data_IF_647392510303
#
_entry.id   IF_647392510303
#
_cell.length_a   1.000
_cell.length_b   1.000
_cell.length_c   1.000
_cell.angle_alpha   90.00
_cell.angle_beta   90.00
_cell.angle_gamma   90.00
#
_symmetry.space_group_name_H-M   'P 1'
#
loop_
_entity.id
_entity.type
_entity.pdbx_description
1 polymer ?
#
# COMPACT_ATOMS: atom_id res chain seq x y z
N UNK A 1 13.86 5.93 -8.01
CA UNK A 1 13.58 4.59 -9.43
C UNK A 1 12.09 4.25 -8.71
N UNK A 2 11.29 4.32 -9.80
CA UNK A 2 9.53 3.91 -9.75
C UNK A 2 9.80 2.15 -9.86
N UNK A 3 8.86 1.58 -9.59
CA UNK A 3 9.22 -0.01 -9.42
C UNK A 3 7.23 -0.20 -9.10
N UNK A 4 6.98 -1.69 -9.61
CA UNK A 4 5.79 -1.97 -10.32
C UNK A 4 5.58 -3.32 -8.96
N UNK A 5 3.92 -3.54 -8.51
CA UNK A 5 3.77 -4.72 -8.08
C UNK A 5 2.24 -5.03 -8.71
N UNK A 6 1.35 -6.06 -8.58
CA UNK A 6 0.36 -6.19 -8.81
C UNK A 6 -0.13 -6.88 -7.31
N UNK A 7 -0.82 -6.41 -7.28
CA UNK A 7 -1.78 -6.74 -5.65
C UNK A 7 -3.06 -7.27 -5.94
N UNK A 8 -3.59 -8.19 -5.56
CA UNK A 8 -4.75 -9.02 -5.48
C UNK A 8 -5.13 -8.57 -4.67
N UNK A 9 -6.69 -8.45 -4.74
CA UNK A 9 -7.93 -8.40 -4.22
C UNK A 9 -9.09 -9.05 -3.97
N UNK A 10 -10.09 -9.21 -2.93
CA UNK A 10 -11.32 -9.99 -2.90
C UNK A 10 -11.91 -8.88 -3.45
N UNK A 11 -12.92 -8.88 -4.37
CA UNK A 11 -14.72 -7.97 -4.73
C UNK A 11 -15.72 -8.28 -3.43
N UNK A 12 -16.76 -8.08 -3.53
CA UNK A 12 -17.37 -7.85 -2.38
C UNK A 12 -18.42 -9.34 -2.50
N UNK A 13 -18.12 -9.62 -3.40
CA UNK A 13 -18.99 -10.72 -3.86
C UNK A 13 -18.35 -12.03 -3.44
N UNK A 14 -16.90 -11.99 -2.67
CA UNK A 14 -16.32 -12.96 -2.28
C UNK A 14 -15.81 -14.33 -3.49
N UNK A 15 -16.38 -14.25 -4.74
CA UNK A 15 -16.47 -14.88 -5.88
C UNK A 15 -15.25 -14.91 -6.71
N UNK A 16 -15.13 -13.07 -7.19
CA UNK A 16 -14.19 -12.73 -7.91
C UNK A 16 -12.84 -12.16 -7.18
N UNK A 17 -11.52 -12.57 -7.65
CA UNK A 17 -10.10 -12.01 -7.26
C UNK A 17 -9.86 -11.04 -8.25
N UNK A 18 -9.73 -9.90 -7.85
CA UNK A 18 -9.18 -8.97 -8.69
C UNK A 18 -7.73 -8.17 -8.58
N UNK A 19 -7.18 -8.29 -9.37
CA UNK A 19 -5.86 -7.28 -9.53
C UNK A 19 -5.55 -5.96 -10.07
N UNK A 20 -4.77 -5.37 -8.96
CA UNK A 20 -4.65 -4.16 -8.98
C UNK A 20 -3.15 -3.74 -9.47
N UNK A 21 -2.66 -2.89 -11.03
CA UNK A 21 -1.17 -2.86 -10.78
C UNK A 21 -0.96 -1.32 -10.20
N UNK A 22 -0.21 -1.58 -9.43
CA UNK A 22 0.34 -0.30 -8.24
C UNK A 22 1.98 0.05 -8.54
N UNK A 23 2.40 1.51 -9.12
CA UNK A 23 3.47 1.99 -9.52
C UNK A 23 3.98 2.38 -7.92
N UNK A 24 4.97 2.37 -7.53
CA UNK A 24 5.66 2.39 -5.92
C UNK A 24 7.35 3.47 -5.94
N UNK A 25 7.28 4.54 -5.13
CA UNK A 25 8.86 4.70 -4.83
C UNK A 25 8.94 4.75 -3.60
N UNK A 26 10.13 4.36 -3.30
CA UNK A 26 10.89 4.36 -1.90
C UNK A 26 11.98 5.03 -1.80
N UNK A 27 11.61 6.10 -0.70
CA UNK A 27 12.73 6.75 -0.43
C UNK A 27 13.03 6.62 1.02
N UNK A 28 14.26 6.24 1.44
CA UNK A 28 14.79 5.82 2.96
C UNK A 28 15.82 6.87 2.88
N UNK A 29 15.43 7.78 4.10
CA UNK A 29 16.08 8.88 4.61
C UNK A 29 16.39 8.74 6.03
N UNK A 30 17.86 7.89 6.14
CA UNK A 30 18.27 7.46 8.22
C UNK A 30 17.38 6.98 8.80
N UNK A 31 16.74 7.80 9.31
CA UNK A 31 15.92 7.24 10.25
C UNK A 31 14.46 6.97 10.13
N UNK A 32 13.95 7.29 8.67
CA UNK A 32 12.40 7.64 8.03
C UNK A 32 12.45 6.34 6.62
N UNK A 33 11.70 6.21 5.93
CA UNK A 33 11.21 4.98 5.47
C UNK A 33 10.00 6.23 4.78
N UNK A 34 9.84 6.55 3.32
CA UNK A 34 8.48 7.44 2.53
C UNK A 34 7.93 6.80 1.62
N UNK A 35 7.01 5.90 1.73
CA UNK A 35 6.45 4.78 0.63
C UNK A 35 5.60 5.56 -0.44
N UNK A 36 5.69 5.88 -1.74
CA UNK A 36 4.58 6.51 -2.25
C UNK A 36 4.40 5.52 -3.35
N UNK A 37 2.78 5.34 -3.32
CA UNK A 37 2.11 4.70 -4.60
C UNK A 37 0.94 4.90 -4.82
N UNK A 38 1.15 4.51 -6.63
CA UNK A 38 0.43 5.30 -7.56
C UNK A 38 -0.56 3.94 -7.81
N UNK A 39 -2.01 3.87 -8.25
CA UNK A 39 -2.93 3.00 -9.14
C UNK A 39 -2.85 3.57 -10.77
N UNK A 40 -2.01 2.41 -10.91
CA UNK A 40 -2.10 2.57 -12.84
C UNK A 40 -2.75 1.44 -13.43
N UNK A 41 -3.27 0.44 -13.31
CA UNK A 41 -4.38 0.26 -13.60
C UNK A 41 -6.13 -0.21 -12.80
N UNK A 42 -6.89 0.17 -12.98
CA UNK A 42 -7.98 0.21 -12.67
C UNK A 42 -9.05 -1.07 -13.78
N UNK A 43 -9.56 -2.21 -12.82
CA UNK A 43 -10.45 -3.24 -13.54
C UNK A 43 -12.00 -2.30 -13.17
N UNK A 44 -12.60 -2.07 -14.62
CA UNK A 44 -13.64 -1.66 -14.36
C UNK A 44 -14.64 -1.63 -13.55
N UNK A 45 -14.74 -2.77 -12.64
CA UNK A 45 -15.53 -3.19 -11.57
C UNK A 45 -14.80 -3.08 -10.26
N UNK A 46 -13.87 -2.33 -10.56
CA UNK A 46 -12.97 -1.78 -8.90
C UNK A 46 -14.25 -1.21 -8.53
N UNK A 47 -14.95 -1.84 -7.15
CA UNK A 47 -15.59 -1.13 -6.11
C UNK A 47 -15.12 0.58 -6.26
N UNK A 48 -15.98 1.34 -5.83
CA UNK A 48 -16.07 2.74 -5.35
C UNK A 48 -15.05 3.44 -4.20
N UNK A 49 -14.44 2.25 -3.77
CA UNK A 49 -13.73 2.09 -2.59
C UNK A 49 -11.68 2.59 -3.05
N UNK A 50 -12.36 1.79 -4.43
CA UNK A 50 -10.71 1.83 -4.93
C UNK A 50 -10.88 3.21 -5.81
N UNK A 51 -11.32 4.02 -6.16
CA UNK A 51 -11.18 5.75 -6.31
C UNK A 51 -10.01 6.47 -6.07
N UNK A 52 -8.96 5.93 -5.19
CA UNK A 52 -7.72 6.15 -4.48
C UNK A 52 -6.50 5.89 -5.89
N UNK A 53 -6.42 7.04 -6.62
CA UNK A 53 -5.03 7.31 -7.32
C UNK A 53 -3.70 6.98 -6.98
N UNK A 54 -3.64 7.92 -5.24
CA UNK A 54 -2.25 7.79 -5.06
C UNK A 54 -2.51 7.49 -3.33
N UNK A 55 -1.46 7.01 -2.59
CA UNK A 55 -1.41 6.77 -1.17
C UNK A 55 -0.36 6.71 -0.86
N UNK A 56 0.04 6.63 0.69
CA UNK A 56 1.54 6.95 0.86
C UNK A 56 1.46 6.29 2.48
N UNK A 57 2.37 6.05 2.82
CA UNK A 57 2.82 5.66 3.96
C UNK A 57 4.03 6.09 4.41
N UNK A 58 5.03 6.76 5.91
CA UNK A 58 5.78 6.82 6.21
C UNK A 58 5.45 5.61 7.36
N UNK A 59 7.14 5.53 7.02
CA UNK A 59 7.42 4.43 8.41
C UNK A 59 8.53 4.64 9.02
N UNK A 60 9.16 4.64 10.34
CA UNK A 60 10.28 5.17 10.98
C UNK A 60 11.13 3.89 11.55
N UNK A 61 12.60 4.07 11.23
CA UNK A 61 13.27 3.09 11.74
C UNK A 61 13.40 2.93 13.21
N UNK A 62 13.06 2.17 13.92
CA UNK A 62 12.91 1.50 15.13
C UNK A 62 14.55 0.16 15.40
N UNK A 63 15.28 0.32 15.43
CA UNK A 63 16.58 -1.13 15.33
C UNK A 63 16.37 -1.07 14.27
N UNK A 64 15.94 -2.86 14.06
CA UNK A 64 16.47 -3.15 12.72
C UNK A 64 15.38 -3.21 11.86
N UNK A 65 14.20 -2.59 12.49
CA UNK A 65 13.00 -2.64 11.87
C UNK A 65 12.55 -1.28 11.54
N UNK A 66 10.93 -1.22 10.32
CA UNK A 66 10.60 -0.40 10.50
C UNK A 66 8.84 0.00 10.40
N UNK A 67 8.54 0.99 11.69
CA UNK A 67 7.49 1.18 12.08
C UNK A 67 6.58 2.22 11.30
N UNK A 68 5.22 2.02 10.50
CA UNK A 68 4.49 2.63 10.16
C UNK A 68 4.05 3.73 10.56
N UNK A 69 4.26 4.89 10.45
CA UNK A 69 3.06 5.95 11.07
C UNK A 69 2.07 6.21 10.48
N UNK A 70 0.74 5.80 11.72
CA UNK A 70 -0.77 6.11 11.06
C UNK A 70 -0.60 7.61 11.10
N UNK A 71 -0.97 7.85 10.24
CA UNK A 71 -1.76 9.30 10.22
C UNK A 71 -3.11 9.30 10.10
N UNK A 72 -3.94 9.74 11.64
CA UNK A 72 -5.44 9.49 11.87
C UNK A 72 -6.12 10.17 10.82
N UNK A 73 -5.14 11.84 9.84
CA UNK A 73 -6.29 12.57 9.09
C UNK A 73 -6.27 12.24 7.75
N UNK A 74 -6.22 10.84 7.49
CA UNK A 74 -6.80 10.23 6.05
C UNK A 74 -8.77 9.91 6.38
N UNK A 75 -9.41 10.88 6.74
CA UNK A 75 -10.25 11.19 6.74
C UNK A 75 -11.65 10.82 6.47
N UNK A 76 -11.10 9.33 5.10
CA UNK A 76 -12.42 9.23 4.05
C UNK A 76 -11.81 7.42 3.34
N UNK A 77 -10.70 7.17 4.34
CA UNK A 77 -10.80 5.44 4.05
C UNK A 77 -11.96 4.49 4.22
N UNK A 78 -12.21 4.01 3.58
CA UNK A 78 -12.77 2.73 4.16
C UNK A 78 -12.11 1.47 4.23
N UNK A 79 -13.18 0.20 4.85
CA UNK A 79 -12.26 -0.20 6.02
C UNK A 79 -11.51 -1.67 4.59
N UNK A 80 -12.19 -1.64 3.31
CA UNK A 80 -11.33 -2.49 2.54
C UNK A 80 -10.14 -1.67 1.96
N UNK A 81 -10.44 -0.23 1.91
CA UNK A 81 -9.51 0.18 1.31
C UNK A 81 -8.21 0.72 2.11
N UNK A 82 -8.26 0.35 3.40
CA UNK A 82 -7.32 0.36 4.48
C UNK A 82 -6.65 -1.20 4.81
N UNK A 83 -7.55 -2.20 4.20
CA UNK A 83 -7.06 -3.59 4.17
C UNK A 83 -6.12 -3.69 3.09
N UNK A 84 -6.57 -3.31 1.60
CA UNK A 84 -5.49 -3.72 0.38
C UNK A 84 -4.28 -2.50 0.57
N UNK A 85 -4.30 -1.30 1.43
CA UNK A 85 -3.10 -0.34 0.95
C UNK A 85 -2.00 -1.37 2.42
N UNK A 86 -2.70 -1.96 3.65
CA UNK A 86 -1.68 -2.82 4.54
C UNK A 86 -1.17 -3.77 3.06
N UNK A 87 -2.15 -4.86 2.82
CA UNK A 87 -1.58 -5.51 2.06
C UNK A 87 -0.71 -5.46 1.26
N UNK A 88 -0.71 -4.10 0.22
CA UNK A 88 0.11 -4.08 -0.70
C UNK A 88 1.20 -3.65 0.30
N UNK A 89 1.66 -3.04 1.19
CA UNK A 89 2.70 -2.26 2.01
C UNK A 89 3.41 -3.64 2.68
N UNK A 90 2.61 -5.02 2.89
CA UNK A 90 3.62 -5.91 3.40
C UNK A 90 4.11 -6.62 1.91
N UNK A 91 3.55 -6.54 0.58
CA UNK A 91 3.81 -7.29 -0.78
C UNK A 91 5.48 -6.04 -0.96
N UNK A 92 5.25 -5.26 -0.63
CA UNK A 92 6.08 -4.02 -1.22
C UNK A 92 7.48 -4.40 -0.36
N UNK A 93 7.35 -4.45 0.86
CA UNK A 93 8.32 -4.64 2.25
C UNK A 93 9.38 -5.88 2.28
N UNK A 94 8.46 -7.27 1.39
CA UNK A 94 8.99 -8.36 1.07
C UNK A 94 9.40 -8.54 -0.06
N UNK A 95 9.40 -7.65 -0.70
CA UNK A 95 10.01 -7.60 -1.93
C UNK A 95 11.13 -6.67 -1.87
N UNK A 96 10.93 -5.65 -1.36
CA UNK A 96 12.55 -4.72 -0.48
C UNK A 96 13.42 -5.70 0.25
N UNK A 97 13.09 -6.62 0.17
CA UNK A 97 13.28 -7.42 1.97
C UNK A 97 13.27 -6.57 2.87
N UNK A 98 12.37 -5.61 3.64
CA UNK A 98 12.65 -5.02 4.80
C UNK A 98 11.64 -5.93 5.80
N UNK A 99 12.29 -5.66 6.76
CA UNK A 99 11.19 -6.20 8.46
C UNK A 99 10.21 -4.87 8.63
N UNK A 100 9.30 -5.12 9.16
CA UNK A 100 8.67 -4.10 9.53
C UNK A 100 7.84 -4.78 11.10
N UNK A 101 8.07 -4.09 12.10
CA UNK A 101 7.91 -4.52 12.77
C UNK A 101 5.80 -3.55 13.14
N UNK A 102 5.03 -4.21 13.77
CA UNK A 102 3.85 -4.17 13.92
C UNK A 102 3.57 -2.96 15.37
#
# INVERSE_FOLDING_TARGET
MKKEISVEYKQVDNTSTGAIVINYSMDKDNDALNLVCMVTSFYPEASTWLRMRKFGMRAVSRGKAYMPVFDHDAIDRSVEMSLFIDHAYKMIMKQENITMTA
#
